data_IF_341108860784
#
_entry.id   IF_341108860784
#
_cell.length_a   1.000
_cell.length_b   1.000
_cell.length_c   1.000
_cell.angle_alpha   90.00
_cell.angle_beta   90.00
_cell.angle_gamma   90.00
#
_symmetry.space_group_name_H-M   'P 1'
#
loop_
_entity.id
_entity.type
_entity.pdbx_description
1 polymer ?
#
# COMPACT_ATOMS: atom_id res chain seq x y z
N UNK A 1 -25.49 -32.58 30.16
CA UNK A 1 -25.73 -30.73 31.22
C UNK A 1 -24.25 -30.44 30.73
N UNK A 2 -23.09 -31.16 31.19
CA UNK A 2 -21.93 -30.91 31.21
C UNK A 2 -21.22 -29.94 30.15
N UNK A 3 -21.39 -30.78 29.17
CA UNK A 3 -21.00 -30.79 27.68
C UNK A 3 -21.60 -29.18 27.18
N UNK A 4 -22.74 -28.98 27.60
CA UNK A 4 -23.35 -28.14 27.32
C UNK A 4 -23.10 -26.88 27.94
N UNK A 5 -22.34 -27.09 28.55
CA UNK A 5 -22.08 -25.50 29.49
C UNK A 5 -20.26 -25.28 29.38
N UNK A 6 -19.62 -26.25 29.06
CA UNK A 6 -18.07 -25.52 28.75
C UNK A 6 -17.82 -25.20 27.54
N UNK A 7 -18.96 -25.75 26.32
CA UNK A 7 -19.31 -24.83 25.06
C UNK A 7 -20.01 -23.56 24.97
N UNK A 8 -20.76 -23.41 26.05
CA UNK A 8 -21.07 -21.49 26.12
C UNK A 8 -20.01 -21.04 26.63
N UNK A 9 -19.25 -21.66 28.02
CA UNK A 9 -18.34 -20.64 28.27
C UNK A 9 -17.26 -20.69 27.24
N UNK A 10 -16.46 -21.24 26.71
CA UNK A 10 -15.47 -21.07 25.48
C UNK A 10 -16.35 -20.33 24.76
N UNK A 11 -17.82 -20.54 24.02
CA UNK A 11 -18.26 -19.49 22.88
C UNK A 11 -18.38 -17.82 23.60
N UNK A 12 -18.36 -17.68 25.38
CA UNK A 12 -18.77 -16.34 26.11
C UNK A 12 -17.18 -15.62 25.93
N UNK A 13 -16.10 -16.79 26.18
CA UNK A 13 -14.71 -16.34 26.30
C UNK A 13 -14.35 -15.78 24.72
N UNK A 14 -14.80 -16.38 23.63
CA UNK A 14 -14.05 -16.08 22.54
C UNK A 14 -14.91 -14.39 21.68
N UNK A 15 -16.59 -14.58 22.30
CA UNK A 15 -16.83 -13.62 22.33
C UNK A 15 -16.11 -12.23 22.57
N UNK A 16 -16.33 -12.69 24.44
CA UNK A 16 -15.16 -11.94 25.27
C UNK A 16 -13.67 -10.93 24.38
N UNK A 17 -13.10 -12.10 23.63
CA UNK A 17 -11.89 -11.80 22.92
C UNK A 17 -12.12 -11.09 21.92
N UNK A 18 -13.20 -11.41 20.95
CA UNK A 18 -13.10 -10.74 19.99
C UNK A 18 -13.78 -9.08 19.86
N UNK A 19 -14.44 -8.78 21.15
CA UNK A 19 -15.13 -7.85 21.33
C UNK A 19 -14.05 -6.62 22.08
N UNK A 20 -12.99 -7.26 23.13
CA UNK A 20 -12.03 -6.79 23.48
C UNK A 20 -10.98 -6.04 21.89
N UNK A 21 -10.78 -6.85 20.78
CA UNK A 21 -9.78 -6.81 20.13
C UNK A 21 -10.42 -5.91 19.03
N UNK A 22 -12.05 -5.67 18.92
CA UNK A 22 -12.49 -4.39 18.43
C UNK A 22 -12.30 -3.36 19.04
N UNK A 23 -12.59 -3.41 20.45
CA UNK A 23 -12.20 -2.21 21.23
C UNK A 23 -11.06 -1.52 21.17
N UNK A 24 -10.08 -2.44 21.20
CA UNK A 24 -8.95 -1.70 21.26
C UNK A 24 -8.58 -1.08 19.44
N UNK A 25 -8.79 -1.43 18.97
CA UNK A 25 -8.70 -1.34 17.20
C UNK A 25 -9.47 -0.16 17.03
N UNK A 26 -10.41 0.21 17.34
CA UNK A 26 -11.37 1.53 17.41
C UNK A 26 -10.63 2.48 18.71
N UNK A 27 -9.86 2.17 19.46
CA UNK A 27 -9.21 3.09 20.76
C UNK A 27 -7.36 3.16 19.33
N UNK A 28 -7.05 2.46 19.29
CA UNK A 28 -6.14 2.55 18.18
C UNK A 28 -6.53 3.75 16.78
N UNK A 29 -7.26 3.35 15.98
CA UNK A 29 -7.83 4.46 15.06
C UNK A 29 -7.97 5.86 15.84
N UNK A 30 -8.54 5.84 16.77
CA UNK A 30 -8.71 7.37 17.50
C UNK A 30 -7.32 7.98 17.95
N UNK A 31 -6.68 7.34 18.62
CA UNK A 31 -5.19 7.17 19.17
C UNK A 31 -4.28 8.31 17.37
N UNK A 32 -4.86 7.13 16.55
CA UNK A 32 -3.20 7.62 15.25
C UNK A 32 -4.00 8.68 14.91
N UNK A 33 -5.52 8.98 14.37
CA UNK A 33 -6.00 10.32 14.19
C UNK A 33 -5.74 11.28 14.81
N UNK A 34 -6.20 11.15 16.10
CA UNK A 34 -5.53 12.20 17.33
C UNK A 34 -3.78 12.83 17.29
N UNK A 35 -3.27 12.26 17.14
CA UNK A 35 -1.89 12.09 16.84
C UNK A 35 -1.13 12.56 15.75
N UNK A 36 -2.16 12.01 14.18
CA UNK A 36 -2.06 12.91 12.82
C UNK A 36 -2.81 14.31 13.41
N UNK A 37 -3.77 14.40 14.51
CA UNK A 37 -4.32 16.02 14.59
C UNK A 37 -3.03 16.82 15.46
N UNK A 38 -2.93 16.20 16.06
CA UNK A 38 -1.60 17.19 16.84
C UNK A 38 -0.44 17.31 16.12
N UNK A 39 -0.06 16.38 15.12
CA UNK A 39 1.17 16.63 14.08
C UNK A 39 0.36 18.07 12.83
N UNK A 40 -0.49 18.38 12.94
CA UNK A 40 -1.65 19.01 11.74
C UNK A 40 -0.75 20.57 11.75
N UNK A 41 -0.41 20.90 10.54
CA UNK A 41 -0.10 22.26 10.48
C UNK A 41 -1.00 23.50 10.64
N UNK A 42 -2.17 23.66 10.33
CA UNK A 42 -3.23 24.60 10.85
C UNK A 42 -4.82 23.50 11.03
N UNK A 43 -4.70 23.30 11.97
CA UNK A 43 -5.81 23.30 13.00
C UNK A 43 -7.06 23.23 12.85
N UNK A 44 -7.36 24.43 12.33
CA UNK A 44 -8.62 25.19 11.98
C UNK A 44 -8.86 25.18 10.78
N UNK A 45 -8.25 24.63 9.79
CA UNK A 45 -8.76 24.19 8.20
C UNK A 45 -8.44 23.32 8.09
N UNK A 46 -8.67 22.09 9.21
CA UNK A 46 -9.02 20.78 8.61
C UNK A 46 -10.57 20.52 7.79
N UNK A 47 -10.53 19.56 7.27
CA UNK A 47 -12.02 19.34 6.67
C UNK A 47 -12.07 18.02 6.88
N UNK A 48 -13.23 18.39 8.18
CA UNK A 48 -13.54 17.27 9.01
C UNK A 48 -14.38 16.26 8.67
N UNK A 49 -15.32 17.00 7.31
CA UNK A 49 -16.34 16.39 6.62
C UNK A 49 -15.97 15.37 5.61
N UNK A 50 -14.86 15.69 5.08
CA UNK A 50 -13.92 14.47 4.16
C UNK A 50 -13.27 13.61 5.05
N UNK A 51 -12.88 13.89 5.97
CA UNK A 51 -12.52 12.76 6.90
C UNK A 51 -13.26 12.13 7.01
N UNK A 52 -14.42 12.25 7.65
CA UNK A 52 -15.73 11.73 8.36
C UNK A 52 -15.98 10.53 7.27
N UNK A 53 -16.31 11.31 5.89
CA UNK A 53 -16.47 10.66 4.74
C UNK A 53 -15.86 9.31 4.11
N UNK A 54 -14.72 9.80 4.09
CA UNK A 54 -13.39 8.84 3.82
C UNK A 54 -13.26 7.85 4.58
N UNK A 55 -13.54 7.81 6.16
CA UNK A 55 -13.24 6.72 7.23
C UNK A 55 -14.96 6.11 7.23
N UNK A 56 -15.78 7.06 6.81
CA UNK A 56 -17.18 5.88 6.46
C UNK A 56 -16.74 4.93 4.99
N UNK A 57 -16.35 5.72 4.34
CA UNK A 57 -16.06 5.07 2.71
C UNK A 57 -15.03 3.68 3.22
N UNK A 58 -14.03 3.86 4.01
CA UNK A 58 -13.19 2.53 4.35
C UNK A 58 -13.88 1.48 4.89
N UNK A 59 -14.39 1.95 5.89
CA UNK A 59 -15.36 0.66 7.18
C UNK A 59 -16.48 0.22 6.00
N UNK A 60 -16.88 1.05 5.57
CA UNK A 60 -18.40 0.36 3.93
C UNK A 60 -17.39 -0.42 3.87
N UNK A 61 -16.44 -0.13 2.75
CA UNK A 61 -15.58 -0.64 1.62
C UNK A 61 -15.17 -1.95 2.52
N UNK A 62 -14.16 -2.32 3.54
CA UNK A 62 -14.08 -3.31 4.18
C UNK A 62 -15.20 -3.92 5.04
N UNK A 63 -16.38 -3.82 5.26
CA UNK A 63 -17.44 -4.53 5.86
C UNK A 63 -17.74 -5.13 4.38
N UNK A 64 -18.05 -4.55 3.35
CA UNK A 64 -18.83 -5.15 2.35
C UNK A 64 -18.01 -6.12 2.03
N UNK A 65 -16.54 -6.01 1.51
CA UNK A 65 -15.41 -6.52 0.58
C UNK A 65 -15.06 -8.15 1.88
N UNK A 66 -15.24 -7.75 3.34
CA UNK A 66 -14.47 -8.77 3.62
C UNK A 66 -15.83 -9.50 4.55
N UNK A 67 -16.83 -8.98 4.88
CA UNK A 67 -18.01 -9.50 5.51
C UNK A 67 -19.10 -10.11 5.19
N UNK A 68 -19.05 -9.94 3.29
CA UNK A 68 -20.50 -10.29 2.93
C UNK A 68 -20.19 -11.11 1.98
N UNK A 69 -21.10 -12.28 1.68
CA UNK A 69 -21.22 -13.10 0.30
C UNK A 69 -20.94 -12.47 -1.11
N UNK A 70 -21.54 -11.45 -0.98
CA UNK A 70 -21.33 -10.63 -2.49
C UNK A 70 -20.29 -9.88 -2.82
N UNK A 71 -19.53 -9.57 -1.71
CA UNK A 71 -18.30 -8.65 -1.27
C UNK A 71 -17.17 -9.97 -1.33
N UNK A 72 -17.18 -11.02 -0.70
CA UNK A 72 -16.54 -11.88 -1.51
C UNK A 72 -16.48 -12.53 -2.88
N UNK A 73 -17.65 -12.80 -3.10
CA UNK A 73 -17.57 -13.42 -4.51
C UNK A 73 -16.88 -12.50 -5.72
N UNK A 74 -17.14 -10.95 -5.33
CA UNK A 74 -16.48 -9.71 -6.49
C UNK A 74 -15.14 -9.93 -5.99
N UNK A 75 -14.73 -10.18 -5.02
CA UNK A 75 -13.02 -10.35 -4.15
C UNK A 75 -12.33 -11.66 -5.46
N UNK A 76 -12.85 -12.47 -5.37
CA UNK A 76 -12.91 -14.20 -5.56
C UNK A 76 -12.71 -14.03 -7.13
N UNK A 77 -13.43 -13.54 -8.05
CA UNK A 77 -14.36 -12.91 -9.53
C UNK A 77 -12.40 -12.38 -9.65
N UNK A 78 -12.17 -11.31 -9.11
CA UNK A 78 -11.21 -10.74 -9.15
C UNK A 78 -9.76 -11.08 -9.56
N UNK A 79 -9.96 -11.58 -8.22
CA UNK A 79 -8.49 -12.64 -7.75
C UNK A 79 -8.20 -13.58 -8.87
N UNK A 80 -9.45 -14.00 -9.53
CA UNK A 80 -9.80 -15.27 -10.57
C UNK A 80 -9.43 -14.73 -11.90
N UNK A 81 -9.61 -13.61 -12.42
CA UNK A 81 -9.58 -12.71 -12.97
C UNK A 81 -8.00 -12.28 -13.36
N UNK A 82 -7.18 -11.63 -11.72
CA UNK A 82 -5.96 -11.74 -12.15
C UNK A 82 -5.08 -12.67 -12.25
N UNK A 83 -5.21 -14.34 -11.74
CA UNK A 83 -4.83 -15.54 -11.91
C UNK A 83 -4.66 -15.30 -13.58
N UNK A 84 -6.11 -15.63 -13.88
CA UNK A 84 -5.99 -16.10 -15.29
C UNK A 84 -5.36 -15.26 -16.43
N UNK A 85 -4.91 -13.84 -16.13
CA UNK A 85 -3.95 -12.96 -16.34
C UNK A 85 -2.75 -13.38 -16.63
N UNK A 86 -2.23 -13.54 -15.20
CA UNK A 86 -0.71 -13.79 -14.98
C UNK A 86 -0.74 -15.03 -15.99
N UNK A 87 -1.41 -16.20 -15.92
CA UNK A 87 -1.29 -17.26 -16.48
C UNK A 87 -0.97 -17.32 -18.17
N UNK A 88 -1.37 -15.83 -18.95
CA UNK A 88 -0.67 -16.00 -20.26
C UNK A 88 0.47 -15.06 -20.01
N UNK A 89 1.02 -14.60 -19.19
CA UNK A 89 2.29 -14.06 -18.77
C UNK A 89 3.24 -14.98 -18.69
N UNK A 90 2.87 -15.90 -17.64
CA UNK A 90 3.53 -17.37 -18.03
C UNK A 90 3.91 -17.59 -18.85
N UNK A 91 3.07 -17.80 -19.79
CA UNK A 91 3.36 -18.26 -21.21
C UNK A 91 4.72 -17.90 -22.02
N UNK A 92 4.66 -16.58 -21.77
CA UNK A 92 5.76 -15.58 -22.10
C UNK A 92 7.02 -15.46 -21.57
N UNK A 93 6.66 -15.85 -20.20
CA UNK A 93 8.18 -16.00 -19.13
C UNK A 93 8.70 -17.45 -19.11
N UNK A 94 7.97 -18.66 -19.53
CA UNK A 94 8.28 -19.69 -19.88
C UNK A 94 9.28 -20.03 -21.26
N UNK A 95 9.00 -19.30 -22.22
CA UNK A 95 9.37 -19.08 -23.49
C UNK A 95 10.78 -18.56 -23.37
N UNK A 96 10.84 -17.43 -22.38
CA UNK A 96 12.09 -17.12 -22.32
C UNK A 96 13.18 -17.56 -21.27
N UNK A 97 12.40 -18.17 -20.05
CA UNK A 97 13.67 -18.48 -18.99
C UNK A 97 12.84 -19.86 -18.34
N UNK A 98 12.13 -20.45 -19.10
CA UNK A 98 11.35 -21.98 -18.71
C UNK A 98 12.71 -23.20 -18.24
N UNK A 99 14.10 -22.68 -19.51
CA UNK A 99 15.34 -23.74 -19.15
C UNK A 99 15.58 -23.29 -17.92
N UNK A 100 15.38 -22.04 -17.56
CA UNK A 100 16.37 -21.99 -16.35
C UNK A 100 15.37 -22.33 -15.01
N UNK A 101 14.42 -22.89 -14.84
CA UNK A 101 13.50 -23.51 -13.96
C UNK A 101 13.88 -24.73 -13.79
N UNK A 102 14.84 -25.39 -12.18
CA UNK A 102 14.74 -26.62 -12.27
C UNK A 102 13.27 -27.41 -11.73
N UNK A 103 13.13 -28.46 -12.21
CA UNK A 103 12.19 -29.36 -12.01
C UNK A 103 11.62 -29.53 -10.77
N UNK A 104 10.01 -29.11 -10.44
CA UNK A 104 9.40 -28.43 -8.68
C UNK A 104 9.94 -27.21 -8.51
N UNK A 105 11.16 -26.57 -9.10
CA UNK A 105 11.54 -25.78 -8.53
C UNK A 105 10.40 -24.43 -8.71
N UNK A 106 10.36 -23.20 -8.27
CA UNK A 106 9.63 -22.08 -7.79
C UNK A 106 10.41 -21.04 -7.77
N UNK A 107 11.56 -20.53 -8.28
CA UNK A 107 12.20 -19.47 -8.39
C UNK A 107 11.78 -17.76 -8.06
N UNK A 108 11.77 -17.29 -6.71
CA UNK A 108 11.17 -16.01 -6.72
C UNK A 108 11.44 -15.08 -7.73
N UNK A 109 12.36 -14.79 -8.27
CA UNK A 109 12.16 -13.52 -9.21
C UNK A 109 11.64 -14.20 -10.81
N UNK A 110 11.35 -15.30 -11.43
CA UNK A 110 10.87 -15.92 -12.39
C UNK A 110 9.33 -15.76 -12.14
N UNK A 111 8.55 -15.90 -10.45
CA UNK A 111 7.63 -16.48 -10.21
C UNK A 111 6.65 -15.72 -9.85
N UNK A 112 7.43 -14.37 -8.95
CA UNK A 112 7.05 -13.39 -8.39
C UNK A 112 7.36 -11.98 -9.39
N UNK A 113 8.60 -11.39 -9.41
CA UNK A 113 9.02 -10.25 -10.38
C UNK A 113 8.80 -10.08 -11.94
N UNK A 114 8.96 -11.45 -12.58
CA UNK A 114 9.15 -11.39 -13.65
C UNK A 114 7.34 -11.11 -14.30
N UNK A 115 6.57 -11.46 -13.56
CA UNK A 115 5.14 -11.00 -14.24
C UNK A 115 4.80 -9.35 -14.19
N UNK A 116 5.62 -8.62 -13.85
CA UNK A 116 5.08 -7.30 -13.90
C UNK A 116 5.63 -6.58 -14.70
N UNK A 117 6.49 -7.85 -15.81
CA UNK A 117 6.95 -6.91 -17.14
C UNK A 117 5.58 -7.16 -17.95
N UNK A 118 4.67 -8.17 -17.79
CA UNK A 118 3.27 -8.32 -18.70
C UNK A 118 2.39 -7.56 -18.39
N UNK A 119 2.55 -7.48 -16.67
CA UNK A 119 1.09 -6.32 -16.18
C UNK A 119 1.41 -5.22 -16.10
N UNK A 120 3.14 -4.61 -16.15
CA UNK A 120 3.40 -3.55 -17.24
C UNK A 120 2.91 -2.85 -18.43
N UNK A 121 3.28 -3.67 -19.26
CA UNK A 121 2.70 -3.74 -20.59
C UNK A 121 1.39 -3.69 -20.73
N UNK A 122 0.26 -4.18 -20.31
CA UNK A 122 -0.77 -4.25 -20.19
C UNK A 122 -1.48 -2.83 -19.96
N UNK A 123 -1.10 -2.52 -18.78
CA UNK A 123 -1.20 -1.07 -18.17
C UNK A 123 -0.91 0.07 -19.01
N UNK A 124 0.51 0.13 -19.49
CA UNK A 124 0.82 0.83 -20.62
C UNK A 124 -0.09 0.99 -21.76
N UNK A 125 -0.58 -0.78 -22.61
CA UNK A 125 -1.91 -0.30 -23.57
C UNK A 125 -2.61 0.06 -23.28
N UNK A 126 -3.30 -0.03 -21.97
CA UNK A 126 -5.09 -0.11 -21.42
C UNK A 126 -4.15 1.56 -21.06
N UNK A 127 -3.22 2.42 -21.12
CA UNK A 127 -3.03 3.87 -20.89
C UNK A 127 -3.39 4.39 -22.23
N UNK A 128 -2.51 3.87 -23.32
CA UNK A 128 -2.48 4.29 -24.44
C UNK A 128 -3.90 4.53 -25.00
N UNK A 129 -4.62 3.49 -24.75
CA UNK A 129 -6.21 3.01 -25.78
C UNK A 129 -7.13 4.31 -24.78
N UNK A 130 -6.54 4.86 -24.04
CA UNK A 130 -7.17 6.08 -22.69
C UNK A 130 -8.27 5.39 -21.94
N UNK A 131 -8.16 4.07 -21.70
CA UNK A 131 -8.73 3.72 -20.66
C UNK A 131 -8.74 4.05 -19.20
N UNK A 132 -7.29 3.68 -18.56
CA UNK A 132 -7.21 4.01 -17.38
C UNK A 132 -6.87 5.78 -17.37
N UNK A 133 -6.41 6.11 -17.98
CA UNK A 133 -6.62 7.78 -18.03
C UNK A 133 -8.43 8.55 -17.79
N UNK A 134 -9.22 8.04 -18.43
CA UNK A 134 -10.42 8.05 -18.12
C UNK A 134 -10.71 7.19 -17.11
N UNK A 135 -10.75 6.69 -16.48
CA UNK A 135 -10.89 5.86 -15.18
C UNK A 135 -10.58 6.43 -14.02
N UNK A 136 -9.29 7.10 -14.18
CA UNK A 136 -8.68 7.30 -13.05
C UNK A 136 -9.17 9.03 -12.64
N UNK A 137 -9.48 9.91 -14.23
CA UNK A 137 -10.06 11.01 -14.23
C UNK A 137 -11.60 10.96 -13.76
N UNK A 138 -12.65 9.92 -13.98
CA UNK A 138 -13.83 9.99 -13.41
C UNK A 138 -13.50 9.69 -11.67
N UNK A 139 -13.17 8.72 -11.54
CA UNK A 139 -13.17 8.41 -10.23
C UNK A 139 -12.65 9.43 -9.18
N UNK A 140 -11.61 9.80 -9.66
CA UNK A 140 -10.70 11.27 -9.05
C UNK A 140 -11.82 12.22 -9.08
N UNK A 141 -12.57 12.51 -10.03
CA UNK A 141 -13.55 13.36 -9.87
C UNK A 141 -14.90 13.82 -9.27
N UNK A 142 -15.08 11.93 -8.91
CA UNK A 142 -16.19 11.55 -8.36
C UNK A 142 -15.56 11.75 -6.11
N UNK A 143 -14.47 11.50 -6.54
CA UNK A 143 -13.69 11.42 -4.75
C UNK A 143 -13.86 12.69 -4.37
N UNK A 144 -13.22 13.73 -5.34
CA UNK A 144 -13.22 15.05 -5.26
C UNK A 144 -14.65 15.62 -4.83
N UNK A 145 -15.45 15.37 -5.67
CA UNK A 145 -16.79 15.75 -5.37
C UNK A 145 -17.29 15.15 -3.75
N UNK A 146 -17.25 13.78 -3.68
CA UNK A 146 -17.97 13.49 -2.54
C UNK A 146 -17.16 13.58 -1.50
N UNK A 147 -15.96 14.06 -1.25
CA UNK A 147 -15.24 14.78 0.08
C UNK A 147 -14.98 16.01 -0.15
N UNK A 148 -14.90 16.48 -0.95
CA UNK A 148 -14.64 18.49 -1.08
C UNK A 148 -13.27 18.39 -1.20
N UNK A 149 -12.56 17.75 -1.37
CA UNK A 149 -11.18 17.78 -1.35
C UNK A 149 -10.54 18.11 -2.76
N UNK A 150 -9.45 18.89 -3.08
CA UNK A 150 -8.85 19.29 -4.35
C UNK A 150 -8.84 18.38 -5.77
N UNK A 151 -9.18 18.42 -6.85
CA UNK A 151 -9.21 17.58 -7.86
C UNK A 151 -7.57 16.96 -8.42
N UNK A 152 -6.69 17.33 -7.68
CA UNK A 152 -5.35 17.30 -8.32
C UNK A 152 -4.96 15.80 -7.19
N UNK A 153 -5.24 16.39 -5.52
CA UNK A 153 -5.09 15.11 -4.70
C UNK A 153 -6.12 13.78 -4.96
N UNK A 154 -7.28 14.26 -4.56
CA UNK A 154 -8.42 13.27 -5.34
C UNK A 154 -8.26 12.48 -6.76
N UNK A 155 -7.49 12.85 -7.89
CA UNK A 155 -6.90 12.37 -8.79
C UNK A 155 -5.67 11.27 -8.41
N UNK A 156 -4.80 12.15 -7.82
CA UNK A 156 -3.47 11.31 -7.47
C UNK A 156 -3.75 10.01 -6.63
N UNK A 157 -4.36 9.95 -5.89
CA UNK A 157 -5.06 8.68 -4.82
C UNK A 157 -5.61 7.93 -5.79
N UNK A 158 -6.46 8.06 -6.61
CA UNK A 158 -7.06 7.18 -7.53
C UNK A 158 -5.89 6.78 -8.36
N UNK A 159 -4.87 7.49 -9.00
CA UNK A 159 -3.91 7.35 -9.99
C UNK A 159 -2.91 6.57 -9.47
N UNK A 160 -2.48 6.59 -8.45
CA UNK A 160 -1.79 5.92 -7.34
C UNK A 160 -1.67 4.53 -6.71
N UNK A 161 -3.16 4.05 -7.56
CA UNK A 161 -3.69 2.41 -7.38
C UNK A 161 -3.39 1.74 -8.41
N UNK A 162 -3.35 2.38 -9.78
CA UNK A 162 -3.11 1.88 -10.73
C UNK A 162 -1.18 1.89 -11.33
N UNK A 163 -1.01 3.45 -11.05
CA UNK A 163 0.57 3.46 -10.97
C UNK A 163 1.45 3.25 -9.91
N UNK A 164 2.55 3.38 -10.31
CA UNK A 164 3.67 3.31 -8.88
C UNK A 164 4.00 4.55 -8.49
N UNK A 165 4.68 4.37 -7.41
CA UNK A 165 4.95 6.15 -6.81
C UNK A 165 5.57 7.27 -7.54
N UNK A 166 6.29 6.91 -8.41
CA UNK A 166 6.86 7.62 -9.55
C UNK A 166 5.74 8.41 -10.75
N UNK A 167 5.47 6.92 -10.95
CA UNK A 167 4.50 7.12 -12.39
C UNK A 167 3.72 7.85 -11.67
N UNK A 168 2.84 7.53 -11.05
CA UNK A 168 1.83 8.93 -10.25
C UNK A 168 1.81 9.91 -10.06
N UNK A 169 3.60 10.30 -9.54
CA UNK A 169 4.21 11.83 -9.65
C UNK A 169 3.74 12.08 -11.16
N UNK A 170 4.74 11.57 -12.16
CA UNK A 170 4.79 11.91 -13.33
C UNK A 170 3.56 12.20 -14.12
N UNK A 171 2.42 11.45 -13.49
CA UNK A 171 0.73 11.57 -14.62
C UNK A 171 0.39 12.99 -14.37
N UNK A 172 0.95 13.71 -13.15
CA UNK A 172 0.36 14.89 -12.94
C UNK A 172 1.69 16.31 -12.94
N UNK A 173 2.40 16.12 -13.99
CA UNK A 173 3.91 16.82 -13.98
C UNK A 173 3.37 18.73 -14.11
N UNK A 174 2.25 18.65 -15.13
CA UNK A 174 1.92 19.85 -15.18
C UNK A 174 1.38 20.69 -14.01
N UNK A 175 0.88 19.93 -13.08
CA UNK A 175 0.17 20.44 -11.69
C UNK A 175 1.53 20.39 -10.54
N UNK A 176 2.54 20.03 -10.71
CA UNK A 176 3.91 19.85 -9.65
C UNK A 176 4.11 21.47 -9.40
N UNK A 177 4.63 21.86 -10.46
CA UNK A 177 5.24 23.37 -10.06
C UNK A 177 3.87 24.02 -9.43
N UNK A 178 3.22 23.83 -9.52
CA UNK A 178 2.10 25.25 -9.14
C UNK A 178 1.00 24.41 -7.62
N UNK A 179 1.60 23.49 -7.11
CA UNK A 179 1.39 22.69 -6.06
C UNK A 179 2.00 23.59 -4.86
N UNK A 180 1.30 23.82 -4.10
CA UNK A 180 1.98 24.58 -2.39
C UNK A 180 2.82 23.47 -1.71
N UNK A 181 3.65 23.91 -0.69
CA UNK A 181 4.21 22.30 -0.17
C UNK A 181 2.60 21.19 0.65
N UNK A 182 1.89 21.76 1.00
CA UNK A 182 0.54 21.12 1.97
C UNK A 182 0.15 20.30 0.50
N UNK A 183 -0.11 20.96 -0.54
CA UNK A 183 -0.50 20.19 -1.67
C UNK A 183 0.93 18.97 -2.15
N UNK A 184 1.54 19.12 -2.28
CA UNK A 184 2.74 18.56 -2.74
C UNK A 184 2.91 17.44 -1.80
N UNK A 185 3.07 17.83 -0.50
CA UNK A 185 2.99 16.61 0.50
C UNK A 185 1.69 15.66 0.69
N UNK A 186 0.24 16.02 0.58
CA UNK A 186 -0.88 15.10 0.05
C UNK A 186 -0.51 14.00 -0.95
N UNK A 187 0.32 15.14 -1.89
CA UNK A 187 0.16 14.38 -3.40
C UNK A 187 1.15 12.72 -3.18
N UNK A 188 2.54 13.34 -2.77
CA UNK A 188 3.70 12.84 -1.90
C UNK A 188 3.20 11.50 -1.16
N UNK A 189 2.35 11.85 -0.88
CA UNK A 189 1.82 10.64 0.68
C UNK A 189 0.72 9.66 0.34
N UNK A 190 0.26 9.99 -0.68
CA UNK A 190 -0.59 9.43 -1.28
C UNK A 190 0.16 8.28 -2.66
N UNK A 191 1.11 8.61 -3.26
CA UNK A 191 1.83 7.82 -3.49
C UNK A 191 2.72 6.80 -3.22
N UNK A 192 3.16 7.17 -1.91
CA UNK A 192 3.62 6.23 -0.82
C UNK A 192 3.13 5.51 0.05
N UNK A 193 1.61 5.52 0.03
CA UNK A 193 0.88 4.99 1.11
C UNK A 193 0.15 3.88 -0.30
N UNK A 194 0.15 3.97 -1.43
CA UNK A 194 0.13 3.53 -2.45
C UNK A 194 0.83 2.15 -3.05
N UNK A 195 0.05 1.22 -3.95
CA UNK A 195 0.80 0.24 -4.55
C UNK A 195 0.25 0.19 -6.04
N UNK A 196 1.51 0.26 -6.50
CA UNK A 196 1.16 -0.43 -8.18
C UNK A 196 0.13 -1.68 -8.37
N UNK A 197 -0.34 -1.55 -9.31
CA UNK A 197 -1.19 -2.19 -9.72
C UNK A 197 -0.65 -3.77 -10.78
N UNK A 198 0.65 -3.05 -11.00
CA UNK A 198 1.54 -3.76 -11.98
C UNK A 198 1.93 -5.29 -10.90
N UNK A 199 2.19 -4.62 -9.24
CA UNK A 199 2.66 -5.68 -8.42
C UNK A 199 1.31 -6.38 -7.56
N UNK A 200 -0.04 -5.64 -7.91
CA UNK A 200 -0.84 -6.50 -7.35
C UNK A 200 -0.74 -8.26 -7.22
N UNK A 201 -0.66 -8.42 -8.79
CA UNK A 201 -0.98 -9.62 -9.35
C UNK A 201 0.53 -10.55 -8.44
N UNK A 202 1.75 -10.15 -8.34
CA UNK A 202 3.23 -10.46 -7.85
C UNK A 202 2.50 -10.80 -6.32
N UNK A 203 1.47 -9.72 -5.46
CA UNK A 203 1.43 -10.12 -3.97
C UNK A 203 0.31 -10.92 -3.91
N UNK A 204 -0.58 -11.52 -4.24
CA UNK A 204 -1.38 -12.38 -4.36
C UNK A 204 -1.09 -13.34 -4.37
N UNK A 205 0.33 -13.75 -5.57
CA UNK A 205 0.84 -14.83 -5.28
C UNK A 205 1.55 -15.25 -3.70
N UNK A 206 1.88 -14.79 -3.25
CA UNK A 206 2.11 -14.56 -1.86
C UNK A 206 1.74 -14.10 -0.60
N UNK A 207 0.68 -13.34 -0.65
CA UNK A 207 -0.30 -13.14 0.36
C UNK A 207 -1.76 -13.75 -0.25
N UNK A 208 -2.55 -13.47 0.72
CA UNK A 208 -4.39 -13.41 0.58
C UNK A 208 -4.93 -12.49 0.04
N UNK A 209 -5.37 -13.20 -1.67
CA UNK A 209 -5.79 -12.27 -1.94
C UNK A 209 -6.77 -10.95 -1.73
N UNK A 210 -7.61 -11.45 -1.22
CA UNK A 210 -8.95 -10.90 -0.02
C UNK A 210 -8.28 -9.86 0.71
N UNK A 211 -7.19 -9.42 1.15
CA UNK A 211 -6.61 -8.74 2.07
C UNK A 211 -5.83 -7.85 1.29
N UNK A 212 -4.70 -8.20 0.08
CA UNK A 212 -4.35 -7.76 -0.91
C UNK A 212 -5.06 -6.56 -1.64
N UNK A 213 -6.31 -6.86 -2.20
CA UNK A 213 -7.30 -5.91 -3.00
C UNK A 213 -7.71 -5.51 -1.84
N UNK A 214 -8.07 -5.24 -0.64
CA UNK A 214 -9.00 -4.04 0.21
C UNK A 214 -8.01 -3.24 0.56
N UNK A 215 -6.59 -3.84 1.15
CA UNK A 215 -5.55 -3.28 1.68
C UNK A 215 -5.37 -2.26 0.25
N UNK A 216 -5.15 -2.35 -0.58
CA UNK A 216 -4.81 -1.24 -1.73
C UNK A 216 -5.96 -0.43 -2.01
N UNK A 217 -7.90 -0.44 -1.98
CA UNK A 217 -8.71 0.82 -1.34
C UNK A 217 -8.33 0.98 -0.13
N UNK A 218 -7.87 0.88 0.55
CA UNK A 218 -7.98 0.92 2.24
C UNK A 218 -7.05 2.47 2.39
N UNK A 219 -5.66 1.85 1.39
CA UNK A 219 -4.23 2.50 1.68
C UNK A 219 -4.47 3.77 0.77
N UNK A 220 -5.05 3.93 -0.60
CA UNK A 220 -5.86 5.15 -1.35
C UNK A 220 -6.74 6.43 0.17
N UNK A 221 -7.74 5.46 0.68
CA UNK A 221 -8.35 6.82 1.32
C UNK A 221 -7.71 7.06 2.40
N UNK A 222 -6.45 6.17 3.56
CA UNK A 222 -5.65 6.32 4.41
C UNK A 222 -5.06 7.22 4.08
N UNK A 223 -4.00 7.53 3.10
CA UNK A 223 -2.92 8.18 2.88
C UNK A 223 -3.84 9.62 2.35
N UNK A 224 -5.13 10.00 1.83
CA UNK A 224 -5.81 10.99 2.25
C UNK A 224 -6.29 11.41 3.19
N UNK A 225 -6.98 10.62 3.84
CA UNK A 225 -7.26 10.60 5.73
C UNK A 225 -5.96 11.64 6.23
N UNK A 226 -4.69 11.06 6.38
CA UNK A 226 -3.67 11.08 7.52
C UNK A 226 -3.06 12.68 6.63
N UNK A 227 -2.62 12.64 5.42
CA UNK A 227 -2.31 13.98 5.20
C UNK A 227 -3.14 15.00 5.07
N UNK A 228 -4.47 14.90 4.76
CA UNK A 228 -5.17 16.23 4.79
C UNK A 228 -5.73 16.59 6.25
N UNK A 229 -5.13 15.57 7.62
CA UNK A 229 -5.44 15.90 8.58
C UNK A 229 -4.01 16.76 8.78
N UNK A 230 -2.85 16.15 8.55
CA UNK A 230 -1.39 16.95 8.68
C UNK A 230 -1.56 17.98 8.09
N UNK A 231 -1.64 18.27 6.69
CA UNK A 231 -1.44 19.25 6.14
C UNK A 231 -2.75 19.61 5.37
N UNK A 232 -3.53 20.51 6.38
CA UNK A 232 -5.13 20.79 5.50
C UNK A 232 -4.80 21.63 4.45
N UNK A 233 -5.79 21.28 3.01
CA UNK A 233 -6.05 22.01 1.60
C UNK A 233 -7.25 22.59 1.77
N UNK A 234 -7.34 24.21 1.05
CA UNK A 234 -8.93 23.91 0.51
C UNK A 234 -8.27 23.89 -0.90
N UNK A 235 -10.00 23.67 -1.61
CA UNK A 235 -10.00 23.66 -2.72
C UNK A 235 -10.14 25.01 -3.30
N UNK A 236 -9.34 25.14 -4.36
CA UNK A 236 -9.04 26.68 -5.05
C UNK A 236 -9.88 26.56 -6.46
N UNK A 237 -10.47 27.92 -6.62
CA UNK A 237 -11.24 28.06 -7.48
C UNK A 237 -10.53 27.52 -9.09
N UNK A 238 -9.39 28.12 -8.81
CA UNK A 238 -8.29 28.01 -10.23
C UNK A 238 -7.60 26.35 -10.08
N UNK A 239 -8.21 25.74 -9.57
CA UNK A 239 -7.48 24.50 -9.68
C UNK A 239 -7.78 23.33 -11.07
N UNK A 240 -6.77 23.31 -11.97
CA UNK A 240 -6.42 23.41 -13.49
C UNK A 240 -7.05 21.81 -13.75
N UNK A 241 -8.05 21.47 -14.76
CA UNK A 241 -8.68 20.46 -15.24
C UNK A 241 -7.63 19.53 -15.43
N UNK A 242 -7.22 18.24 -14.35
CA UNK A 242 -6.74 17.51 -15.44
C UNK A 242 -6.32 16.68 -16.83
N UNK A 243 -5.22 17.08 -17.18
CA UNK A 243 -4.37 17.10 -18.78
C UNK A 243 -4.60 15.59 -18.82
N UNK A 244 -5.46 14.82 -19.48
CA UNK A 244 -5.35 13.32 -20.29
C UNK A 244 -4.60 12.69 -20.83
N UNK A 245 -3.88 13.55 -21.38
CA UNK A 245 -2.68 13.57 -22.35
C UNK A 245 -1.44 13.72 -22.26
N UNK A 246 -1.12 14.24 -20.37
CA UNK A 246 -0.13 13.87 -19.53
C UNK A 246 0.35 12.67 -19.25
N UNK A 247 -0.64 11.82 -19.29
CA UNK A 247 -0.75 10.58 -18.94
C UNK A 247 -0.15 9.48 -20.01
N UNK A 248 -0.26 9.90 -21.57
CA UNK A 248 -0.16 9.04 -22.49
C UNK A 248 1.35 9.78 -23.14
N UNK A 249 2.30 8.88 -23.11
CA UNK A 249 3.40 9.09 -23.98
C UNK A 249 3.85 8.68 -25.08
N UNK A 250 3.24 7.55 -25.47
CA UNK A 250 3.12 6.01 -26.69
C UNK A 250 2.95 6.89 -27.72
N UNK A 251 3.37 6.68 -28.92
CA UNK A 251 3.34 6.91 -30.21
C UNK A 251 1.83 6.16 -30.74
N UNK A 252 2.21 4.76 -30.71
CA UNK A 252 0.93 3.76 -30.88
C UNK A 252 1.51 2.18 -30.14
N UNK A 253 0.33 1.70 -30.62
CA UNK A 253 -0.12 0.33 -29.78
C UNK A 253 1.07 -0.36 -29.58
N UNK A 254 1.88 -0.97 -30.08
CA UNK A 254 3.73 -1.33 -30.47
C UNK A 254 4.41 -0.42 -29.29
N UNK A 255 4.41 0.41 -29.37
CA UNK A 255 5.14 1.28 -28.65
C UNK A 255 4.83 1.54 -27.29
N UNK A 256 3.60 1.14 -27.02
CA UNK A 256 2.69 1.45 -25.58
C UNK A 256 3.56 -0.13 -24.87
N UNK A 257 3.12 -1.23 -25.63
CA UNK A 257 3.46 -2.69 -25.37
C UNK A 257 4.88 -2.95 -24.81
N UNK A 258 6.16 -2.44 -26.02
CA UNK A 258 7.33 -2.24 -25.80
C UNK A 258 7.81 -0.98 -24.10
N UNK A 259 7.61 -0.32 -24.58
CA UNK A 259 7.29 0.50 -23.56
C UNK A 259 7.08 0.27 -22.32
N UNK A 260 6.17 -0.13 -22.18
CA UNK A 260 5.32 -0.70 -20.71
C UNK A 260 6.12 -2.17 -20.54
N UNK A 261 6.49 -2.84 -21.37
CA UNK A 261 7.64 -3.87 -20.99
C UNK A 261 8.95 -3.68 -20.74
N UNK A 262 9.32 -2.57 -21.57
CA UNK A 262 10.91 -2.37 -20.60
C UNK A 262 10.68 -1.50 -19.59
N UNK A 263 9.20 -0.90 -19.05
CA UNK A 263 9.19 -0.36 -17.77
C UNK A 263 9.20 -1.31 -16.94
N UNK A 264 8.19 -2.21 -17.05
CA UNK A 264 8.49 -3.24 -16.14
C UNK A 264 9.68 -4.27 -16.06
N UNK A 265 9.96 -4.19 -17.26
CA UNK A 265 11.66 -4.99 -16.89
C UNK A 265 12.27 -4.24 -15.66
N UNK A 266 12.75 -3.11 -15.98
CA UNK A 266 13.61 -2.40 -15.26
C UNK A 266 12.57 -1.95 -13.67
N UNK A 267 11.82 -2.17 -13.34
CA UNK A 267 11.12 -1.89 -12.12
C UNK A 267 11.38 -4.07 -11.65
N UNK A 268 11.18 -4.99 -12.16
CA UNK A 268 11.87 -6.46 -11.94
C UNK A 268 13.06 -6.20 -11.34
N UNK A 269 13.76 -5.57 -12.34
CA UNK A 269 15.80 -5.23 -11.80
C UNK A 269 15.82 -4.86 -10.64
N UNK A 270 15.12 -4.10 -10.96
CA UNK A 270 15.08 -2.62 -9.28
C UNK A 270 14.94 -3.47 -8.03
N UNK A 271 13.42 -4.18 -8.45
CA UNK A 271 13.29 -4.74 -6.82
C UNK A 271 14.11 -5.82 -6.86
N UNK A 272 14.56 -6.92 -7.60
CA UNK A 272 15.35 -7.73 -7.35
C UNK A 272 16.72 -7.20 -6.94
N UNK A 273 17.41 -6.42 -7.36
CA UNK A 273 18.72 -5.50 -6.67
C UNK A 273 18.63 -4.93 -5.42
N UNK A 274 17.27 -4.78 -4.85
CA UNK A 274 16.87 -4.17 -3.89
C UNK A 274 16.95 -5.13 -2.78
N UNK A 275 16.18 -6.16 -3.20
CA UNK A 275 15.72 -7.24 -2.24
C UNK A 275 17.31 -7.56 -1.79
N UNK A 276 18.11 -7.75 -2.82
CA UNK A 276 19.49 -8.37 -2.54
C UNK A 276 20.37 -7.76 -1.34
N UNK A 277 20.17 -6.35 -1.67
CA UNK A 277 21.08 -5.40 -1.43
C UNK A 277 20.88 -4.91 0.13
N UNK A 278 19.32 -4.77 0.52
CA UNK A 278 18.35 -4.59 1.81
C UNK A 278 18.76 -5.79 1.99
N UNK A 279 18.41 -7.33 2.13
CA UNK A 279 18.26 -8.33 2.68
C UNK A 279 20.36 -8.25 3.20
N UNK A 280 20.69 -8.51 2.22
CA UNK A 280 22.49 -8.40 2.83
C UNK A 280 22.83 -7.64 3.60
N UNK A 281 22.37 -6.51 3.59
CA UNK A 281 22.77 -5.16 4.89
C UNK A 281 21.91 -5.51 6.10
N UNK A 282 20.57 -6.26 6.01
CA UNK A 282 20.14 -6.22 7.04
C UNK A 282 20.10 -7.66 7.64
N UNK A 283 20.76 -8.55 6.81
CA UNK A 283 21.30 -9.65 7.84
C UNK A 283 23.06 -9.23 8.31
N UNK A 284 23.94 -8.31 7.80
CA UNK A 284 24.96 -7.68 8.10
C UNK A 284 24.60 -7.23 9.88
N UNK A 285 23.61 -5.94 9.56
CA UNK A 285 23.00 -5.59 10.87
C UNK A 285 22.55 -6.17 11.67
N UNK A 286 22.05 -7.05 11.45
CA UNK A 286 21.21 -8.42 12.54
C UNK A 286 22.60 -8.77 13.42
N UNK A 287 23.69 -9.21 12.52
CA UNK A 287 24.85 -9.95 13.07
C UNK A 287 25.98 -9.16 13.83
N UNK A 288 25.93 -7.97 13.72
CA UNK A 288 26.45 -7.06 14.48
C UNK A 288 25.73 -6.03 15.46
N UNK A 289 24.12 -6.42 15.59
CA UNK A 289 23.65 -5.87 16.55
C UNK A 289 23.39 -7.25 17.79
N UNK A 290 23.04 -8.69 16.97
CA UNK A 290 22.99 -9.73 17.85
C UNK A 290 24.40 -9.92 18.81
N UNK A 291 25.31 -9.13 18.00
CA UNK A 291 26.89 -9.56 18.79
C UNK A 291 27.06 -8.36 19.95
N UNK A 292 26.58 -7.09 19.90
CA UNK A 292 26.72 -6.26 20.57
C UNK A 292 25.79 -5.95 21.85
N UNK A 293 24.39 -6.66 21.51
CA UNK A 293 23.25 -6.30 22.34
C UNK A 293 22.58 -7.69 22.58
N UNK A 294 22.98 -8.93 22.08
CA UNK A 294 22.46 -10.32 22.02
C UNK A 294 21.11 -10.60 21.30
N UNK A 295 20.35 -9.21 20.72
CA UNK A 295 19.43 -9.07 20.07
C UNK A 295 19.55 -9.10 18.41
N UNK A 296 19.06 -9.25 17.60
CA UNK A 296 19.22 -8.68 16.27
C UNK A 296 18.11 -7.43 16.02
N UNK A 297 18.91 -6.55 14.81
CA UNK A 297 17.84 -5.59 14.75
C UNK A 297 16.56 -5.51 14.43
N UNK A 298 16.02 -6.74 13.57
CA UNK A 298 14.76 -7.01 13.40
C UNK A 298 13.85 -7.26 14.45
N UNK A 299 14.51 -8.06 15.59
CA UNK A 299 13.21 -8.15 17.38
C UNK A 299 13.57 -7.00 17.89
N UNK A 300 14.47 -6.24 17.51
CA UNK A 300 14.46 -4.31 18.55
C UNK A 300 13.40 -3.91 17.52
N UNK A 301 13.46 -4.26 16.40
CA UNK A 301 11.87 -3.07 15.74
C UNK A 301 10.54 -3.82 16.21
N UNK A 302 10.98 -4.83 16.45
CA UNK A 302 9.58 -5.59 16.81
C UNK A 302 9.36 -5.38 18.13
N UNK A 303 10.10 -4.65 18.99
CA UNK A 303 9.93 -4.14 20.41
C UNK A 303 9.11 -2.31 19.79
N UNK A 304 9.80 -1.91 19.22
CA UNK A 304 8.89 -0.04 18.67
C UNK A 304 7.74 -0.53 18.10
N UNK A 305 7.54 -1.59 17.10
CA UNK A 305 6.28 -1.85 16.63
C UNK A 305 5.51 -2.42 17.41
N UNK A 306 5.69 -2.82 18.15
CA UNK A 306 4.76 -3.76 19.21
C UNK A 306 3.54 -2.86 19.95
N UNK A 307 4.06 -1.65 20.45
CA UNK A 307 2.51 -1.10 20.64
C UNK A 307 1.58 -0.94 19.56
N UNK A 308 1.93 -0.99 18.18
CA UNK A 308 1.17 -0.34 17.10
C UNK A 308 0.42 -1.68 16.69
N UNK A 309 1.20 -3.17 17.00
CA UNK A 309 0.31 -4.24 16.69
C UNK A 309 -0.40 -4.43 17.52
N UNK A 310 -0.33 -3.99 18.89
CA UNK A 310 -1.52 -4.27 20.13
C UNK A 310 -2.45 -2.97 19.76
N UNK A 311 -2.26 -2.36 19.08
CA UNK A 311 -3.45 -1.16 19.34
C UNK A 311 -3.97 -1.26 17.75
N UNK A 312 -3.42 -2.15 16.82
CA UNK A 312 -4.65 -2.86 15.94
C UNK A 312 -5.22 -3.88 16.47
N UNK A 313 -5.33 -4.98 17.30
CA UNK A 313 -5.91 -5.77 17.79
C UNK A 313 -5.64 -6.82 17.97
N UNK A 314 -4.30 -6.56 17.28
CA UNK A 314 -3.36 -8.33 17.14
C UNK A 314 -3.23 -9.13 18.40
N UNK A 315 -3.40 -10.47 18.40
CA UNK A 315 -3.75 -11.05 19.29
C UNK A 315 -1.88 -10.96 20.25
N UNK A 316 -1.89 -11.09 21.52
CA UNK A 316 -0.57 -10.98 22.32
C UNK A 316 0.43 -12.04 21.87
N UNK A 317 0.20 -13.04 21.40
CA UNK A 317 1.33 -13.98 21.22
C UNK A 317 1.70 -13.87 19.95
N UNK A 318 1.05 -12.39 19.09
CA UNK A 318 2.24 -12.29 17.47
C UNK A 318 2.27 -11.02 17.69
N UNK A 319 2.02 -10.40 18.77
CA UNK A 319 2.63 -8.85 19.00
C UNK A 319 4.14 -8.50 17.98
N UNK A 320 5.21 -9.44 18.72
CA UNK A 320 6.58 -9.01 18.96
C UNK A 320 7.04 -9.95 16.92
N UNK A 321 6.75 -10.73 16.98
CA UNK A 321 6.34 -11.05 15.08
C UNK A 321 6.14 -10.37 14.17
N UNK A 322 4.62 -9.66 14.37
CA UNK A 322 4.21 -8.86 13.48
C UNK A 322 4.94 -7.17 13.31
N UNK A 323 5.18 -6.97 15.23
CA UNK A 323 6.32 -5.55 14.99
C UNK A 323 7.38 -5.75 14.04
N UNK A 324 8.16 -7.10 14.28
CA UNK A 324 9.03 -7.86 13.61
C UNK A 324 8.92 -7.29 11.83
N UNK A 325 8.04 -7.77 11.80
CA UNK A 325 7.56 -7.80 10.14
C UNK A 325 6.87 -6.32 9.65
N UNK A 326 6.72 -5.66 10.70
CA UNK A 326 6.53 -3.90 10.61
C UNK A 326 7.67 -3.22 10.28
N UNK A 327 8.46 -3.43 10.98
CA UNK A 327 9.97 -3.18 11.08
C UNK A 327 10.63 -3.10 9.90
N UNK A 328 10.99 -4.56 9.43
CA UNK A 328 11.23 -5.25 8.19
C UNK A 328 10.83 -4.40 7.09
N UNK A 329 9.28 -4.24 6.89
CA UNK A 329 9.58 -3.40 5.43
C UNK A 329 9.53 -2.08 6.14
N UNK A 330 9.66 -1.43 6.96
CA UNK A 330 10.17 0.40 7.22
C UNK A 330 11.72 -0.10 7.18
N UNK A 331 12.57 -0.45 7.18
CA UNK A 331 13.71 -0.25 7.04
C UNK A 331 14.57 -1.31 5.69
N UNK A 332 13.64 -1.52 5.36
CA UNK A 332 14.22 -2.74 3.85
C UNK A 332 12.82 -2.21 2.99
N UNK A 333 12.11 -3.13 2.66
CA UNK A 333 10.94 -3.00 1.82
C UNK A 333 9.51 -3.99 1.77
N UNK A 334 8.48 -3.90 1.42
CA UNK A 334 7.48 -4.59 1.29
C UNK A 334 7.64 -6.05 1.32
N UNK A 335 8.40 -6.17 0.09
CA UNK A 335 8.95 -7.83 -0.35
C UNK A 335 9.26 -8.24 0.60
N UNK A 336 10.57 -7.98 1.10
CA UNK A 336 11.34 -8.57 2.09
C UNK A 336 10.62 -8.50 3.60
N UNK A 337 9.52 -7.57 3.77
CA UNK A 337 8.30 -8.28 4.74
C UNK A 337 7.45 -9.53 4.66
N UNK A 338 7.07 -9.09 3.10
CA UNK A 338 6.19 -10.07 2.51
C UNK A 338 6.74 -11.46 2.46
N UNK A 339 8.06 -11.51 1.96
CA UNK A 339 8.68 -12.88 2.40
C UNK A 339 8.67 -13.26 3.67
N UNK A 340 9.33 -12.57 4.49
CA UNK A 340 9.30 -12.71 5.80
C UNK A 340 7.89 -13.62 6.70
N UNK A 341 6.88 -12.95 6.15
CA UNK A 341 5.58 -13.42 7.08
C UNK A 341 4.77 -14.85 6.20
N UNK A 342 5.71 -14.54 4.70
CA UNK A 342 4.75 -15.86 4.14
C UNK A 342 4.74 -17.53 4.99
N UNK A 343 5.74 -17.68 5.53
CA UNK A 343 5.94 -18.89 5.82
C UNK A 343 5.65 -18.99 7.59
N UNK A 344 4.84 -17.48 7.31
CA UNK A 344 4.18 -17.73 9.35
C UNK A 344 2.43 -17.45 8.79
N UNK A 345 1.98 -17.38 7.94
CA UNK A 345 0.79 -17.56 7.80
C UNK A 345 -0.19 -18.14 8.02
N UNK A 346 0.47 -19.36 7.81
CA UNK A 346 -0.54 -20.42 8.33
C UNK A 346 -0.74 -20.33 10.14
N UNK A 347 0.31 -20.40 10.64
CA UNK A 347 0.17 -20.09 12.28
C UNK A 347 0.03 -18.87 12.84
N UNK A 348 -0.77 -17.85 12.07
CA UNK A 348 -1.18 -16.61 12.27
C UNK A 348 -2.78 -16.50 12.86
N UNK A 349 -3.13 -16.10 13.58
CA UNK A 349 -4.80 -15.63 13.53
C UNK A 349 -4.94 -15.04 12.39
N UNK A 350 -6.47 -15.28 12.01
CA UNK A 350 -7.23 -14.54 10.78
C UNK A 350 -6.81 -12.91 11.08
N UNK A 351 -7.05 -12.13 12.38
CA UNK A 351 -6.84 -10.89 12.29
C UNK A 351 -5.40 -10.49 11.97
N UNK A 352 -4.33 -11.25 12.54
CA UNK A 352 -3.17 -10.72 12.10
C UNK A 352 -2.67 -11.23 10.93
N UNK A 353 -2.96 -11.74 10.22
CA UNK A 353 -3.12 -12.45 8.70
C UNK A 353 -3.82 -11.23 8.53
N UNK A 354 -4.86 -10.69 8.16
CA UNK A 354 -5.61 -9.46 7.97
C UNK A 354 -5.07 -8.27 7.86
N UNK A 355 -4.13 -7.84 9.03
CA UNK A 355 -3.49 -6.39 9.41
C UNK A 355 -2.44 -6.79 8.84
N UNK A 356 -1.34 -7.83 8.75
CA UNK A 356 -0.12 -7.99 8.55
C UNK A 356 -0.17 -8.01 6.65
N UNK A 357 -0.86 -8.16 6.20
CA UNK A 357 -0.97 -8.55 4.71
C UNK A 357 -1.55 -7.06 4.00
N UNK A 358 -1.99 -6.33 4.94
CA UNK A 358 -3.21 -5.34 4.62
C UNK A 358 -2.01 -4.30 5.25
N UNK A 359 -1.44 -4.16 5.66
CA UNK A 359 -0.10 -2.89 6.47
C UNK A 359 0.94 -3.21 5.03
N UNK A 360 1.24 -4.24 4.74
CA UNK A 360 2.39 -4.64 3.79
C UNK A 360 2.14 -4.36 2.37
N UNK A 361 0.80 -3.97 1.43
CA UNK A 361 0.19 -3.53 0.25
C UNK A 361 0.66 -1.82 0.40
N UNK A 362 1.50 -1.59 0.41
CA UNK A 362 2.26 -0.03 0.36
C UNK A 362 3.47 0.06 0.49
N UNK A 363 4.12 1.30 -0.57
CA UNK A 363 5.45 1.58 -0.40
C UNK A 363 6.29 2.13 0.60
N UNK A 364 5.55 2.58 2.03
CA UNK A 364 5.90 3.39 3.00
C UNK A 364 7.32 2.28 3.62
N UNK A 365 8.09 3.35 2.97
CA UNK A 365 9.50 2.68 3.49
C UNK A 365 10.48 3.75 3.07
N UNK A 366 12.08 3.46 3.89
CA UNK A 366 12.91 4.65 3.23
C UNK A 366 13.29 4.88 2.26
N UNK A 367 13.25 3.60 0.96
CA UNK A 367 13.85 3.91 -0.10
C UNK A 367 12.66 4.86 -0.71
N UNK A 368 11.42 4.72 -0.48
CA UNK A 368 10.55 5.88 -1.22
C UNK A 368 10.47 6.86 -1.35
N UNK A 369 11.28 7.52 0.04
CA UNK A 369 11.68 8.89 -0.10
C UNK A 369 12.34 9.31 -1.37
N UNK A 370 13.76 8.85 -1.38
CA UNK A 370 14.88 8.93 -2.48
C UNK A 370 13.80 8.69 -3.99
N UNK A 371 12.54 7.85 -4.27
CA UNK A 371 12.18 7.13 -5.38
C UNK A 371 11.30 8.53 -5.37
N UNK A 372 10.08 8.85 -4.53
CA UNK A 372 9.60 10.40 -4.79
C UNK A 372 10.38 11.25 -5.31
N UNK A 373 11.36 12.17 -4.41
CA UNK A 373 12.14 12.79 -4.80
C UNK A 373 12.75 13.13 -6.00
N UNK A 374 13.32 11.71 -6.29
CA UNK A 374 13.62 11.25 -8.07
C UNK A 374 12.60 11.77 -8.83
N UNK A 375 11.25 11.13 -8.81
CA UNK A 375 10.02 11.29 -10.13
C UNK A 375 10.12 13.11 -9.70
N UNK A 376 10.42 13.71 -8.86
CA UNK A 376 10.12 15.15 -8.88
C UNK A 376 10.54 15.93 -9.05
N UNK A 377 12.21 15.50 -9.22
CA UNK A 377 13.32 16.04 -9.34
C UNK A 377 13.23 16.07 -10.99
N UNK A 378 12.34 14.78 -11.63
CA UNK A 378 12.96 15.11 -13.47
C UNK A 378 11.75 15.90 -13.44
N UNK A 379 10.58 16.80 -13.22
CA UNK A 379 9.75 17.72 -13.25
C UNK A 379 10.47 19.16 -12.67
N UNK A 380 10.67 19.29 -11.57
CA UNK A 380 10.88 20.84 -11.08
C UNK A 380 11.63 19.96 -9.76
N UNK A 381 13.20 20.49 -10.05
CA UNK A 381 14.44 20.13 -8.84
C UNK A 381 14.08 21.20 -8.02
N UNK A 382 13.42 22.52 -7.36
CA UNK A 382 12.74 23.05 -6.64
C UNK A 382 11.61 22.62 -5.35
N UNK A 383 10.72 21.81 -6.47
CA UNK A 383 9.67 21.36 -5.92
C UNK A 383 10.68 19.95 -4.89
N UNK A 384 11.51 18.95 -5.83
CA UNK A 384 11.99 17.81 -5.46
C UNK A 384 13.20 18.19 -3.97
N UNK A 385 13.46 19.45 -4.04
CA UNK A 385 14.15 19.84 -2.57
C UNK A 385 13.12 20.61 -1.30
N UNK A 386 11.52 20.31 -1.65
CA UNK A 386 10.84 20.45 -0.65
C UNK A 386 10.47 18.94 -0.07
N UNK A 387 10.02 18.33 -1.15
CA UNK A 387 9.89 16.82 -0.87
C UNK A 387 11.09 16.27 -0.36
N UNK A 388 12.48 16.57 -0.48
CA UNK A 388 13.51 15.96 0.69
C UNK A 388 13.53 16.37 1.76
N UNK A 389 12.93 17.59 1.96
CA UNK A 389 13.10 18.68 2.90
C UNK A 389 11.85 17.86 4.41
N UNK A 390 10.83 17.32 3.69
CA UNK A 390 9.93 16.69 4.60
C UNK A 390 9.78 14.93 4.31
N UNK A 391 11.00 14.41 3.52
CA UNK A 391 10.83 12.86 3.31
C UNK A 391 10.43 11.82 4.88
N UNK A 392 11.35 12.34 6.10
CA UNK A 392 11.27 11.72 7.19
C UNK A 392 9.08 11.62 7.31
N UNK A 393 9.34 13.20 7.51
CA UNK A 393 7.46 13.34 7.77
C UNK A 393 6.89 12.82 7.21
N UNK A 394 7.24 12.70 5.59
CA UNK A 394 6.20 12.09 4.86
C UNK A 394 6.23 10.22 4.65
N UNK A 395 7.51 9.83 5.03
CA UNK A 395 7.61 8.21 5.42
C UNK A 395 6.27 7.88 7.07
N UNK A 396 6.76 8.49 8.13
CA UNK A 396 5.98 8.90 9.16
C UNK A 396 4.58 8.33 8.53
N UNK A 397 3.93 9.72 7.88
CA UNK A 397 2.26 9.66 7.53
C UNK A 397 2.00 8.66 6.81
N UNK A 398 2.43 8.25 5.49
CA UNK A 398 2.66 7.23 4.80
C UNK A 398 2.34 5.65 5.62
N UNK A 399 3.60 5.50 7.17
CA UNK A 399 3.27 4.88 7.66
C UNK A 399 1.74 4.93 8.33
N UNK A 400 1.57 6.06 9.01
CA UNK A 400 0.44 5.73 9.60
C UNK A 400 -0.76 6.00 8.64
N UNK A 401 -0.99 6.13 7.70
CA UNK A 401 -1.79 5.18 7.01
C UNK A 401 -2.16 3.57 6.83
N UNK A 402 -0.69 2.67 6.10
CA UNK A 402 -0.80 1.71 5.99
C UNK A 402 -1.43 1.11 7.74
N UNK A 403 -1.02 1.77 8.92
CA UNK A 403 -1.55 1.29 10.27
C UNK A 403 -3.20 1.65 10.40
N UNK A 404 -3.28 2.96 9.74
CA UNK A 404 -4.46 2.67 9.37
C UNK A 404 -5.75 2.14 8.73
N UNK A 405 -5.47 1.57 7.51
CA UNK A 405 -5.72 0.89 6.85
C UNK A 405 -5.67 -0.61 6.96
N UNK A 406 -5.04 -1.25 7.60
CA UNK A 406 -4.57 -2.29 8.38
C UNK A 406 -5.40 -2.83 9.42
N UNK A 407 -5.67 -1.82 10.18
CA UNK A 407 -6.88 -1.41 11.41
C UNK A 407 -7.45 -1.87 11.17
N UNK A 408 -8.51 -1.05 9.64
CA UNK A 408 -9.65 -0.84 9.59
C UNK A 408 -10.08 -2.65 8.98
N UNK A 409 -9.37 -2.83 7.98
CA UNK A 409 -8.93 -4.44 7.57
C UNK A 409 -9.18 -5.29 8.80
N UNK A 410 -8.27 -5.40 10.17
CA UNK A 410 -8.62 -6.08 10.97
C UNK A 410 -9.73 -6.19 11.67
N UNK A 411 -10.84 -5.13 11.43
CA UNK A 411 -11.97 -5.04 12.41
C UNK A 411 -12.74 -6.02 11.95
N UNK A 412 -12.89 -6.33 10.74
CA UNK A 412 -13.66 -7.54 9.72
C UNK A 412 -13.10 -8.95 9.31
N UNK A 413 -11.96 -8.90 9.57
CA UNK A 413 -11.35 -10.25 9.55
C UNK A 413 -11.81 -11.90 10.57
#
# INVERSE_FOLDING_TARGET
>A
MWKLNENKDLFIERVGIILFSIIIAIIGIALLLGVAFLMSNDKKNINFKAIIIMIGMQLVASWLLLSTSGGLKVIETVAKAFEKLLSYGYEGINFVVGGWIPEGGSPFFVNVLLPVVFTAALLSLLTHLKILPYTIKYLGGLLSKVTGLPQVESFNAINSVFFGQSEAVLAIKSQISNLNKNRLFIVSTSAMASVSAALIASYMTMLPAKYVLVGVILNMFSGLIVASIITPVKADKEDREIVINDMIHTKNIFDAIGTGAIDGGKVTLIVASMLIAYLSLLGLLNGVFNSIFGMDLTTMMGYVFAPFAYLMGIPSSEILTSGSIMGTKLLSNEFAAILQLQPLLDGLSAKGTAVLSTFLVSFANFSSIGIITGAVQAINGAKAKEVSGFGLKLLLVATMASLLSATVAGLFA
#
